data_IF_167225741774
#
_entry.id   IF_167225741774
#
_cell.length_a   1.000
_cell.length_b   1.000
_cell.length_c   1.000
_cell.angle_alpha   90.00
_cell.angle_beta   90.00
_cell.angle_gamma   90.00
#
_symmetry.space_group_name_H-M   'P 1'
#
loop_
_entity.id
_entity.type
_entity.pdbx_description
1 polymer ?
#
# COMPACT_ATOMS: atom_id res chain seq x y z
N UNK A 1 -26.80 -9.73 -24.32
CA UNK A 1 -26.25 -8.30 -23.96
C UNK A 1 -27.21 -7.58 -23.61
N UNK A 2 -27.34 -7.35 -22.22
CA UNK A 2 -28.73 -6.99 -21.07
C UNK A 2 -28.09 -5.31 -21.25
N UNK A 3 -29.15 -4.70 -22.14
CA UNK A 3 -29.22 -2.85 -21.89
C UNK A 3 -29.27 -2.51 -20.33
N UNK A 4 -28.50 -1.53 -20.21
CA UNK A 4 -28.86 -0.51 -18.87
C UNK A 4 -28.66 0.72 -19.19
N UNK A 5 -29.31 1.42 -20.44
CA UNK A 5 -29.43 2.23 -20.66
C UNK A 5 -31.30 2.84 -20.57
N UNK A 6 -31.71 3.57 -19.90
CA UNK A 6 -32.88 4.31 -20.00
C UNK A 6 -33.44 5.14 -21.15
N UNK A 7 -34.77 5.35 -21.56
CA UNK A 7 -35.15 5.86 -23.08
C UNK A 7 -34.14 7.21 -22.93
N UNK A 8 -33.30 7.62 -22.07
CA UNK A 8 -32.81 8.82 -22.30
C UNK A 8 -31.71 8.71 -22.56
N UNK A 9 -30.92 7.59 -22.84
CA UNK A 9 -29.98 7.29 -22.99
C UNK A 9 -28.53 7.30 -21.76
N UNK A 10 -29.49 7.22 -20.42
CA UNK A 10 -28.48 7.71 -19.38
C UNK A 10 -28.08 6.18 -18.79
N UNK A 11 -27.36 5.51 -18.05
CA UNK A 11 -26.65 4.44 -17.03
C UNK A 11 -28.18 4.01 -15.74
N UNK A 12 -29.00 2.92 -16.29
CA UNK A 12 -29.37 2.99 -15.01
C UNK A 12 -28.64 2.12 -14.01
N UNK A 13 -28.28 2.65 -13.40
CA UNK A 13 -27.26 2.64 -11.84
C UNK A 13 -27.40 2.57 -10.59
N UNK A 14 -27.27 2.31 -9.65
CA UNK A 14 -27.33 2.79 -8.26
C UNK A 14 -26.00 3.81 -8.54
N UNK A 15 -26.03 5.08 -8.38
CA UNK A 15 -24.69 5.60 -7.59
C UNK A 15 -24.11 5.64 -6.05
N UNK A 16 -23.28 5.28 -6.32
CA UNK A 16 -22.45 4.73 -5.20
C UNK A 16 -21.94 6.07 -4.83
N UNK A 17 -21.50 6.60 -3.62
CA UNK A 17 -20.47 7.50 -2.74
C UNK A 17 -19.08 6.29 -3.49
N UNK A 18 -17.65 6.93 -3.82
CA UNK A 18 -16.73 6.76 -4.18
C UNK A 18 -15.95 6.23 -3.03
N UNK A 19 -16.35 7.00 -1.99
CA UNK A 19 -15.65 6.77 -0.46
C UNK A 19 -15.50 5.87 0.16
N UNK A 20 -17.18 5.15 -0.18
CA UNK A 20 -17.93 4.01 0.36
C UNK A 20 -17.50 3.00 -0.81
N UNK A 21 -16.67 2.84 -1.89
CA UNK A 21 -17.10 1.95 -3.35
C UNK A 21 -15.81 1.02 -3.13
N UNK A 22 -16.12 -0.31 -3.34
CA UNK A 22 -14.88 -1.25 -3.52
C UNK A 22 -13.86 -0.89 -4.58
N UNK A 23 -14.04 0.27 -5.03
CA UNK A 23 -13.10 0.65 -6.59
C UNK A 23 -12.16 1.25 -6.43
N UNK A 24 -12.52 2.32 -4.77
CA UNK A 24 -11.51 3.28 -4.26
C UNK A 24 -10.62 2.17 -3.28
N UNK A 25 -11.22 1.24 -2.92
CA UNK A 25 -10.06 0.62 -2.01
C UNK A 25 -8.96 -0.35 -3.25
N UNK A 26 -9.81 -1.21 -4.31
CA UNK A 26 -8.71 -1.32 -5.26
C UNK A 26 -7.97 -0.62 -5.88
N UNK A 27 -8.24 0.83 -6.27
CA UNK A 27 -7.61 2.15 -7.20
C UNK A 27 -6.60 2.28 -5.74
N UNK A 28 -6.55 1.93 -4.44
CA UNK A 28 -5.55 2.52 -3.62
C UNK A 28 -4.62 1.51 -3.23
N UNK A 29 -5.00 0.18 -3.22
CA UNK A 29 -3.86 -1.30 -2.93
C UNK A 29 -3.01 -1.47 -4.37
N UNK A 30 -3.82 -1.34 -5.39
CA UNK A 30 -3.37 -1.33 -6.57
C UNK A 30 -1.75 -0.92 -7.34
N UNK A 31 -0.98 -1.77 -7.43
CA UNK A 31 0.31 -1.42 -7.54
C UNK A 31 1.46 -0.84 -6.03
N UNK A 32 0.66 -0.79 -5.14
CA UNK A 32 1.42 -0.12 -3.96
C UNK A 32 2.57 -0.94 -3.30
N UNK A 33 2.45 -2.01 -3.49
CA UNK A 33 3.67 -3.46 -3.24
C UNK A 33 4.76 -3.07 -4.26
N UNK A 34 4.47 -2.87 -5.99
CA UNK A 34 5.00 -2.56 -6.56
C UNK A 34 5.67 -1.66 -6.34
N UNK A 35 5.26 -0.67 -5.55
CA UNK A 35 6.47 0.97 -5.49
C UNK A 35 7.11 0.70 -3.98
N UNK A 36 7.26 -0.36 -3.50
CA UNK A 36 8.08 -1.11 -2.14
C UNK A 36 9.03 -1.03 -3.22
N UNK A 37 9.29 -1.23 -4.52
CA UNK A 37 10.65 -1.53 -4.85
C UNK A 37 11.82 -0.53 -5.37
N UNK A 38 10.87 1.09 -5.07
CA UNK A 38 11.36 2.15 -5.02
C UNK A 38 12.14 2.70 -3.67
N UNK A 39 12.35 1.22 -2.76
CA UNK A 39 12.70 1.15 -1.45
C UNK A 39 13.98 0.29 -1.28
N UNK A 40 14.87 0.79 -0.62
CA UNK A 40 15.83 -0.18 -0.45
C UNK A 40 16.68 0.52 1.16
N UNK A 41 17.34 -0.75 1.51
CA UNK A 41 18.03 -0.54 2.72
C UNK A 41 19.60 -0.07 2.68
N UNK A 42 19.86 1.85 3.76
CA UNK A 42 20.96 2.04 2.74
C UNK A 42 21.87 1.79 4.70
N UNK A 43 23.42 1.72 4.55
CA UNK A 43 24.05 2.08 5.50
C UNK A 43 24.41 3.03 5.90
N UNK A 44 23.57 3.80 7.13
CA UNK A 44 24.41 4.96 6.90
C UNK A 44 25.51 4.90 8.44
N UNK A 45 25.64 3.85 8.99
CA UNK A 45 26.70 3.67 10.27
C UNK A 45 27.37 2.29 10.64
N UNK A 46 28.65 2.51 10.54
CA UNK A 46 28.76 0.59 11.17
C UNK A 46 27.84 -0.18 11.62
N UNK A 47 26.52 0.45 12.20
CA UNK A 47 25.39 -0.23 12.74
C UNK A 47 24.11 0.44 13.03
N UNK A 48 23.79 0.93 11.74
CA UNK A 48 22.59 1.79 11.28
C UNK A 48 22.11 1.60 9.73
N UNK A 49 20.91 1.00 9.92
CA UNK A 49 20.31 0.67 8.06
C UNK A 49 19.06 1.64 8.81
N UNK A 50 18.95 2.20 7.45
CA UNK A 50 18.03 3.13 7.00
C UNK A 50 17.77 3.10 5.45
N UNK A 51 15.73 2.98 6.05
CA UNK A 51 15.43 2.83 4.56
C UNK A 51 15.29 4.21 3.64
N UNK A 52 15.59 3.90 2.27
CA UNK A 52 15.74 4.81 1.53
C UNK A 52 15.02 5.09 0.28
N UNK A 53 14.57 6.01 -0.51
CA UNK A 53 13.75 6.13 -1.65
C UNK A 53 15.48 5.60 -2.42
N UNK A 54 15.36 5.05 -3.37
CA UNK A 54 16.01 5.41 -4.31
C UNK A 54 15.49 6.33 -6.08
N UNK A 55 16.38 7.09 -6.64
CA UNK A 55 15.75 7.62 -7.58
C UNK A 55 16.33 7.17 -8.56
N UNK A 56 17.62 6.68 -8.26
CA UNK A 56 17.94 6.29 -9.71
C UNK A 56 19.33 5.09 -8.95
N UNK A 57 19.34 3.29 -9.57
CA UNK A 57 20.02 2.48 -8.63
C UNK A 57 21.09 2.70 -9.26
N UNK A 58 21.48 3.37 -10.10
CA UNK A 58 23.26 3.52 -10.63
C UNK A 58 24.09 4.46 -9.53
N UNK A 59 23.92 5.49 -8.66
CA UNK A 59 23.62 6.44 -7.85
C UNK A 59 24.29 5.68 -6.77
N UNK A 60 23.71 4.47 -6.54
CA UNK A 60 23.45 4.18 -5.28
C UNK A 60 25.12 3.69 -4.96
N UNK A 61 25.68 4.25 -3.59
CA UNK A 61 26.73 4.08 -2.77
C UNK A 61 26.70 2.87 -2.06
N UNK A 62 27.35 1.07 -2.74
CA UNK A 62 27.34 0.35 -1.53
C UNK A 62 26.68 -0.75 -3.07
N UNK A 63 26.56 -2.00 -2.17
CA UNK A 63 26.46 -3.07 -2.96
C UNK A 63 24.42 -3.20 -3.98
N UNK A 64 24.66 -2.76 -4.69
CA UNK A 64 23.54 -2.88 -5.83
C UNK A 64 22.72 -4.09 -5.94
N UNK A 65 23.75 -5.33 -5.76
CA UNK A 65 22.58 -6.54 -5.64
C UNK A 65 21.83 -6.68 -4.36
N UNK A 66 22.38 -6.35 -3.37
CA UNK A 66 22.24 -6.37 -1.80
C UNK A 66 20.92 -5.32 -1.57
N UNK A 67 21.36 -4.28 -2.12
CA UNK A 67 20.31 -3.09 -1.93
C UNK A 67 18.82 -3.35 -2.86
N UNK A 68 19.10 -4.12 -4.38
CA UNK A 68 17.85 -4.68 -4.90
C UNK A 68 17.25 -6.03 -4.44
N UNK A 69 17.94 -6.85 -3.83
CA UNK A 69 17.29 -8.02 -2.93
C UNK A 69 16.23 -7.31 -1.46
N UNK A 70 17.06 -6.05 -0.77
CA UNK A 70 16.18 -5.64 0.07
C UNK A 70 14.67 -4.99 -0.65
N UNK A 71 14.87 -4.58 -1.72
CA UNK A 71 13.75 -3.76 -2.25
C UNK A 71 12.89 -4.77 -3.08
N UNK A 72 13.41 -6.45 -3.51
CA UNK A 72 12.24 -7.25 -3.56
C UNK A 72 11.83 -7.62 -2.48
N UNK A 73 12.68 -8.02 -1.38
CA UNK A 73 12.17 -8.57 -0.56
C UNK A 73 10.98 -7.47 0.62
N UNK A 74 11.27 -6.28 0.08
CA UNK A 74 10.14 -5.05 1.26
C UNK A 74 8.87 -5.07 -0.04
N UNK A 75 8.98 -4.98 -1.42
CA UNK A 75 7.69 -5.18 -1.83
C UNK A 75 6.76 -7.10 -1.77
N UNK A 76 8.00 -7.93 -1.70
CA UNK A 76 7.30 -9.40 -1.09
C UNK A 76 6.83 -9.15 0.21
N UNK A 77 7.20 -8.39 1.01
CA UNK A 77 6.42 -8.50 2.07
C UNK A 77 5.36 -7.83 2.41
N UNK A 78 5.36 -6.72 1.76
CA UNK A 78 3.79 -5.64 1.54
C UNK A 78 3.05 -6.57 1.10
N UNK A 79 3.30 -7.34 0.17
CA UNK A 79 2.18 -8.45 -0.70
C UNK A 79 1.45 -9.01 0.18
N UNK A 80 2.64 -10.71 0.64
CA UNK A 80 2.29 -10.83 2.83
C UNK A 80 1.34 -9.83 3.39
N UNK A 81 1.77 -9.05 3.51
CA UNK A 81 0.95 -7.98 4.73
C UNK A 81 -0.78 -7.76 3.96
N UNK A 82 -0.45 -7.12 3.10
CA UNK A 82 -1.66 -7.04 2.50
C UNK A 82 -2.61 -7.85 2.45
N UNK A 83 -2.28 -9.09 1.67
CA UNK A 83 -3.42 -10.55 1.77
C UNK A 83 -3.46 -10.62 3.33
N UNK A 84 -3.03 -10.99 4.25
CA UNK A 84 -3.67 -10.81 5.64
C UNK A 84 -4.40 -10.00 6.16
N UNK A 85 -4.61 -8.37 5.58
CA UNK A 85 -5.04 -7.81 6.08
C UNK A 85 -6.30 -7.15 5.28
N UNK A 86 -6.56 -7.40 3.97
CA UNK A 86 -6.95 -6.62 3.27
C UNK A 86 -8.64 -6.20 3.33
N UNK A 87 -8.73 -7.51 3.58
CA UNK A 87 -10.54 -7.26 3.79
C UNK A 87 -11.25 -6.47 5.25
N UNK A 88 -9.60 -6.21 6.42
CA UNK A 88 -9.84 -5.74 7.39
C UNK A 88 -9.78 -4.24 7.11
N UNK A 89 -8.79 -3.85 6.50
CA UNK A 89 -8.46 -2.52 5.90
C UNK A 89 -9.01 -1.90 4.92
N UNK A 90 -9.90 -2.36 4.22
CA UNK A 90 -11.16 -2.06 3.63
C UNK A 90 -12.18 -1.89 3.46
N UNK A 91 -12.53 -2.86 5.09
CA UNK A 91 -13.47 -1.91 5.45
C UNK A 91 -13.25 -0.66 6.43
N UNK A 92 -12.09 -0.37 7.13
CA UNK A 92 -11.50 0.90 7.42
C UNK A 92 -11.63 1.60 6.38
N UNK A 93 -11.13 1.72 5.28
CA UNK A 93 -11.32 2.64 3.95
C UNK A 93 -12.44 2.88 3.84
N UNK A 94 -13.57 2.42 3.67
CA UNK A 94 -15.03 2.15 2.98
C UNK A 94 -15.57 3.44 4.22
N UNK A 95 -15.15 2.86 5.75
CA UNK A 95 -15.77 4.12 6.25
C UNK A 95 -15.33 5.49 6.95
N UNK A 96 -14.02 5.46 6.15
CA UNK A 96 -13.48 6.95 6.52
C UNK A 96 -12.81 6.90 7.69
N UNK A 97 -12.62 6.05 8.36
CA UNK A 97 -11.71 5.78 9.19
C UNK A 97 -10.23 5.65 9.26
N UNK A 98 -9.79 5.74 7.82
CA UNK A 98 -7.85 5.94 7.68
C UNK A 98 -8.20 7.88 7.04
N UNK A 99 -7.37 8.12 7.90
CA UNK A 99 -6.61 9.75 7.57
C UNK A 99 -5.32 9.38 6.89
N UNK A 100 -5.05 10.50 6.48
CA UNK A 100 -3.18 10.98 5.86
C UNK A 100 -2.49 10.42 7.04
N UNK A 101 -1.84 10.01 6.98
CA UNK A 101 -0.71 9.32 8.28
C UNK A 101 -1.06 8.24 9.06
N UNK A 102 -1.94 8.11 9.51
CA UNK A 102 -2.49 7.06 10.18
C UNK A 102 -2.84 5.70 9.84
N UNK A 103 -2.06 5.38 8.32
CA UNK A 103 -2.25 4.30 7.71
C UNK A 103 -0.96 3.40 9.02
N UNK A 104 -0.02 3.76 9.14
CA UNK A 104 1.47 3.24 9.92
C UNK A 104 0.40 2.47 11.04
N UNK A 105 0.05 3.38 11.85
CA UNK A 105 -0.85 2.81 13.43
C UNK A 105 -1.71 1.46 12.67
N UNK A 106 -2.22 1.44 11.69
CA UNK A 106 -3.46 0.41 11.38
C UNK A 106 -2.97 -0.36 10.99
N UNK A 107 -1.81 -0.68 9.66
CA UNK A 107 -1.30 -1.70 9.58
C UNK A 107 -0.41 -2.13 10.61
N UNK A 108 0.92 -1.34 11.05
CA UNK A 108 1.55 -2.04 12.01
C UNK A 108 1.29 -2.34 13.06
N UNK A 109 -0.33 -1.46 13.97
CA UNK A 109 0.06 -2.00 15.70
C UNK A 109 -1.72 -2.38 15.29
N UNK A 110 -2.61 -2.44 14.63
CA UNK A 110 -3.97 -2.83 14.89
C UNK A 110 -4.13 -4.07 13.97
N UNK A 111 -3.77 -3.95 12.86
CA UNK A 111 -3.89 -4.74 11.67
C UNK A 111 -2.87 -6.25 12.38
N UNK A 112 -1.82 -5.95 12.05
CA UNK A 112 -0.76 -7.04 11.59
C UNK A 112 0.35 -7.08 12.95
N UNK A 113 -0.07 -6.34 14.04
CA UNK A 113 0.74 -6.19 15.77
C UNK A 113 2.35 -6.35 15.34
N UNK A 114 2.47 -6.23 14.15
CA UNK A 114 4.35 -6.29 14.32
C UNK A 114 4.92 -4.85 15.16
N UNK A 115 4.06 -3.80 15.38
CA UNK A 115 4.62 -2.76 16.07
C UNK A 115 4.17 -2.92 17.57
N UNK A 116 4.89 -2.86 18.40
CA UNK A 116 4.62 -2.62 19.70
C UNK A 116 3.63 -1.16 20.26
N UNK A 117 2.94 -1.08 20.69
CA UNK A 117 2.22 0.41 21.22
C UNK A 117 3.26 0.91 21.94
N UNK A 118 3.93 2.26 21.47
CA UNK A 118 4.62 3.12 22.17
C UNK A 118 4.21 3.85 22.66
N UNK A 119 4.19 3.51 23.77
CA UNK A 119 3.48 4.45 25.43
C UNK A 119 3.60 5.66 25.17
#
# INVERSE_FOLDING_TARGET
MRHRLDSKGQRKGKVIDYRVSELRVVELLVGLCDKMEDYTLEKVDSKRYEWVRVESWDNLSGNKQEAKAYSKDLSSYCGRLLEETEDELAKLIKKGSVKVGGLSKILCQDLSKHCKQSR
#
